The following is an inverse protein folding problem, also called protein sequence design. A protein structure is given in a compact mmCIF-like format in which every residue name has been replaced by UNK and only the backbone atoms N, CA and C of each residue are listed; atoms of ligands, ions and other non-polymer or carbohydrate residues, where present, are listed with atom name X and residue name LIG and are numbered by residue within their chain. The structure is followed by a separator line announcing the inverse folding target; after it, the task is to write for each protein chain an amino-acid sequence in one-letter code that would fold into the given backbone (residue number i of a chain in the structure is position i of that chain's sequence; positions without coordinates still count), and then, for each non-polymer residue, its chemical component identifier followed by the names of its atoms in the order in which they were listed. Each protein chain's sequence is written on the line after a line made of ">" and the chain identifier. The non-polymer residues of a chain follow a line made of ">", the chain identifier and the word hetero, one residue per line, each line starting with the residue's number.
data_IF_566395508788
#
_entry.id   IF_566395508788
#
_cell.length_a   1.000
_cell.length_b   1.000
_cell.length_c   1.000
_cell.angle_alpha   90.00
_cell.angle_beta   90.00
_cell.angle_gamma   90.00
#
_symmetry.space_group_name_H-M   'P 1'
#
loop_
_entity.id
_entity.type
_entity.pdbx_description
1 polymer ?
#
# COMPACT_ATOMS: atom_id res chain seq x y z
N UNK A 1 -9.29 18.38 -19.35
CA UNK A 1 -10.09 17.77 -19.20
C UNK A 1 -10.92 17.10 -19.64
N UNK A 2 -10.98 15.71 -19.54
CA UNK A 2 -11.79 14.23 -20.24
C UNK A 2 -13.12 14.58 -18.92
N UNK A 3 -14.18 14.06 -19.77
CA UNK A 3 -15.27 14.14 -18.68
C UNK A 3 -15.00 12.26 -17.50
N UNK A 4 -14.26 11.74 -18.30
CA UNK A 4 -14.02 10.43 -17.49
C UNK A 4 -13.06 10.77 -16.60
N UNK A 5 -11.88 12.09 -16.63
CA UNK A 5 -11.19 12.35 -15.30
C UNK A 5 -11.90 13.35 -13.98
N UNK A 6 -13.24 13.56 -14.71
CA UNK A 6 -13.84 14.21 -13.58
C UNK A 6 -14.65 13.64 -13.06
N UNK A 7 -15.22 12.25 -13.37
CA UNK A 7 -15.56 11.17 -12.68
C UNK A 7 -14.71 10.36 -11.66
N UNK A 8 -13.68 10.44 -12.21
CA UNK A 8 -12.64 9.84 -11.28
C UNK A 8 -12.22 10.72 -9.86
N UNK A 9 -12.31 11.94 -10.47
CA UNK A 9 -11.93 13.04 -9.49
C UNK A 9 -13.23 13.11 -8.06
N UNK A 10 -14.27 12.95 -8.82
CA UNK A 10 -15.61 12.89 -8.06
C UNK A 10 -15.41 11.92 -7.03
N UNK A 11 -15.29 10.58 -7.64
CA UNK A 11 -15.53 9.45 -7.06
C UNK A 11 -14.52 8.86 -5.90
N UNK A 12 -12.95 9.77 -6.08
CA UNK A 12 -11.84 10.07 -5.36
C UNK A 12 -12.18 10.67 -3.93
N UNK A 13 -12.89 11.64 -4.30
CA UNK A 13 -13.49 12.48 -3.18
C UNK A 13 -14.43 12.17 -2.59
N UNK A 14 -15.29 10.83 -2.87
CA UNK A 14 -16.39 10.43 -1.85
C UNK A 14 -15.78 9.38 -1.54
N UNK A 15 -14.67 8.96 -2.04
CA UNK A 15 -14.62 7.16 -0.86
C UNK A 15 -13.40 7.69 -0.06
N UNK A 16 -13.05 8.46 -0.53
CA UNK A 16 -11.66 9.16 0.65
C UNK A 16 -12.39 9.49 1.94
N UNK A 17 -13.91 9.98 1.63
CA UNK A 17 -14.50 10.79 2.76
C UNK A 17 -15.57 9.41 3.73
N UNK A 18 -15.06 8.39 4.00
CA UNK A 18 -15.64 7.61 4.87
C UNK A 18 -16.64 8.36 5.51
N UNK A 19 -18.10 8.56 5.23
CA UNK A 19 -19.27 9.63 5.13
C UNK A 19 -19.18 9.52 7.63
N UNK A 20 -19.25 10.55 7.78
CA UNK A 20 -19.81 11.42 8.78
C UNK A 20 -21.45 11.78 8.64
N UNK A 21 -21.95 11.61 10.16
CA UNK A 21 -23.71 11.52 10.05
C UNK A 21 -24.49 12.90 9.62
N UNK A 22 -23.87 13.97 8.33
CA UNK A 22 -24.35 14.97 7.88
C UNK A 22 -24.16 15.35 6.44
N UNK A 23 -24.43 16.45 6.00
CA UNK A 23 -24.80 17.15 4.85
C UNK A 23 -22.98 17.81 4.64
N UNK A 24 -22.54 16.89 4.09
CA UNK A 24 -20.96 17.27 4.05
C UNK A 24 -21.09 17.55 2.67
N UNK A 25 -19.72 18.11 2.15
CA UNK A 25 -19.67 18.85 0.77
C UNK A 25 -18.03 17.98 0.22
N UNK A 26 -17.63 17.37 -0.24
CA UNK A 26 -15.98 16.85 -0.61
C UNK A 26 -15.83 17.57 -1.81
N UNK A 27 -14.26 17.95 -1.75
CA UNK A 27 -14.02 18.54 -3.22
C UNK A 27 -12.77 17.73 -3.59
N UNK A 28 -12.28 17.29 -4.71
CA UNK A 28 -11.66 16.74 -4.89
C UNK A 28 -10.12 17.37 -4.85
N UNK A 29 -9.18 16.95 -4.29
CA UNK A 29 -7.69 17.55 -4.03
C UNK A 29 -6.28 17.16 -4.67
N UNK A 30 -5.65 17.39 -5.73
CA UNK A 30 -4.66 16.20 -6.28
C UNK A 30 -3.87 15.47 -5.14
N UNK A 31 -3.54 16.04 -4.22
CA UNK A 31 -2.76 15.46 -3.26
C UNK A 31 -3.63 14.13 -2.70
N UNK A 32 -4.70 13.70 -2.69
CA UNK A 32 -6.22 12.42 -2.93
C UNK A 32 -6.00 11.79 -4.35
N UNK A 33 -5.87 12.00 -5.45
CA UNK A 33 -5.24 11.71 -6.30
C UNK A 33 -4.05 10.73 -6.12
N UNK A 34 -2.82 11.13 -5.67
CA UNK A 34 -1.23 10.67 -5.47
C UNK A 34 -1.66 9.67 -4.07
N UNK A 35 -2.41 9.86 -3.38
CA UNK A 35 -3.06 8.39 -2.81
C UNK A 35 -3.58 7.62 -2.84
N UNK A 36 -4.48 7.47 -3.90
CA UNK A 36 -4.86 6.81 -4.88
C UNK A 36 -3.80 5.70 -5.46
N UNK A 37 -3.19 6.85 -6.18
CA UNK A 37 -2.05 6.46 -7.27
C UNK A 37 -0.83 5.63 -6.76
N UNK A 38 -0.96 5.79 -5.17
CA UNK A 38 0.60 5.17 -4.57
C UNK A 38 -0.16 3.70 -4.18
N UNK A 39 -1.27 3.32 -3.99
CA UNK A 39 -1.89 2.11 -3.53
C UNK A 39 -1.74 1.35 -4.97
N UNK A 40 -1.83 2.05 -6.07
CA UNK A 40 -2.31 1.00 -7.34
C UNK A 40 -0.73 0.86 -7.73
N UNK A 41 0.07 1.74 -7.55
CA UNK A 41 1.64 1.96 -8.07
C UNK A 41 1.98 0.75 -6.88
N UNK A 42 2.06 0.91 -5.77
CA UNK A 42 2.80 -0.36 -5.22
C UNK A 42 2.04 -2.01 -5.19
N UNK A 43 1.01 -1.64 -5.46
CA UNK A 43 -0.14 -3.11 -5.85
C UNK A 43 0.94 -3.68 -7.23
N UNK A 44 0.79 -2.73 -8.10
CA UNK A 44 1.51 -2.96 -9.36
C UNK A 44 3.16 -3.61 -9.05
N UNK A 45 3.86 -2.84 -8.34
CA UNK A 45 5.25 -3.29 -8.54
C UNK A 45 5.27 -4.86 -7.41
N UNK A 46 4.52 -4.89 -6.21
CA UNK A 46 4.49 -5.63 -5.91
C UNK A 46 3.97 -7.47 -6.62
N UNK A 47 3.18 -7.28 -7.58
CA UNK A 47 3.01 -8.15 -8.61
C UNK A 47 4.01 -8.73 -9.53
N UNK A 48 4.66 -7.43 -9.61
CA UNK A 48 5.66 -7.90 -10.82
C UNK A 48 7.06 -8.35 -10.16
N UNK A 49 7.38 -7.74 -8.63
CA UNK A 49 8.48 -8.42 -7.79
C UNK A 49 8.38 -9.95 -7.72
N UNK A 50 6.58 -10.10 -7.15
CA UNK A 50 6.11 -11.68 -7.07
C UNK A 50 6.43 -12.38 -8.20
N UNK A 51 6.06 -11.85 -9.42
CA UNK A 51 6.83 -12.54 -10.72
C UNK A 51 7.82 -13.27 -11.00
N UNK A 52 8.57 -11.69 -10.60
CA UNK A 52 10.46 -11.94 -10.80
C UNK A 52 10.91 -12.52 -9.51
N UNK A 53 10.33 -13.58 -8.82
CA UNK A 53 10.75 -13.71 -7.70
C UNK A 53 11.76 -12.90 -6.47
N UNK A 54 11.55 -11.64 -6.80
CA UNK A 54 12.60 -11.14 -5.93
C UNK A 54 12.25 -10.88 -4.14
N UNK A 55 11.47 -11.82 -3.96
CA UNK A 55 10.96 -11.99 -2.78
C UNK A 55 11.89 -13.19 -1.79
N UNK A 56 12.24 -12.41 -0.15
CA UNK A 56 13.55 -12.59 0.40
C UNK A 56 12.45 -12.67 1.53
N UNK A 57 13.20 -14.12 2.39
CA UNK A 57 12.15 -14.34 3.69
C UNK A 57 13.76 -13.96 4.57
N UNK A 58 13.37 -13.29 6.06
CA UNK A 58 14.54 -12.89 7.06
C UNK A 58 13.67 -14.15 8.47
N UNK A 59 14.53 -14.51 8.60
CA UNK A 59 14.18 -15.50 10.24
C UNK A 59 14.55 -15.06 11.54
N UNK A 60 13.44 -14.35 12.47
CA UNK A 60 14.08 -14.32 13.41
C UNK A 60 13.15 -14.97 14.46
N UNK A 61 14.74 -16.01 15.28
CA UNK A 61 14.49 -16.61 16.88
C UNK A 61 13.81 -15.91 17.49
N UNK A 62 13.04 -16.95 17.77
CA UNK A 62 12.02 -16.74 19.16
C UNK A 62 12.91 -17.62 20.54
N UNK A 63 13.44 -16.84 21.23
CA UNK A 63 13.97 -18.44 21.97
C UNK A 63 13.31 -18.21 23.52
N UNK A 64 13.37 -19.28 23.88
CA UNK A 64 12.99 -20.27 25.57
C UNK A 64 14.01 -19.63 26.40
N UNK A 65 13.93 -18.12 27.02
CA UNK A 65 14.08 -17.74 28.07
C UNK A 65 15.03 -18.51 29.53
N UNK A 66 14.25 -19.78 29.64
CA UNK A 66 15.12 -20.42 31.11
C UNK A 66 15.93 -21.71 30.48
N UNK A 67 16.00 -21.89 29.24
CA UNK A 67 16.75 -22.90 28.71
C UNK A 67 17.79 -22.10 27.74
N UNK A 68 18.22 -20.76 27.77
CA UNK A 68 18.40 -19.82 26.44
C UNK A 68 18.57 -20.99 24.99
N UNK A 69 17.67 -21.34 24.67
CA UNK A 69 17.85 -21.96 23.67
C UNK A 69 16.68 -21.53 22.29
N UNK A 70 17.16 -21.85 21.17
CA UNK A 70 16.00 -21.39 20.20
C UNK A 70 15.19 -22.06 20.35
N UNK A 71 13.75 -21.47 20.69
CA UNK A 71 12.52 -22.44 20.17
C UNK A 71 11.83 -22.32 19.22
N UNK A 72 11.99 -21.52 18.23
CA UNK A 72 11.33 -21.48 16.82
C UNK A 72 12.10 -20.03 15.91
N UNK A 73 11.94 -20.16 14.95
CA UNK A 73 11.97 -19.40 13.82
C UNK A 73 10.18 -18.34 13.13
N UNK A 74 10.42 -17.28 13.52
CA UNK A 74 9.11 -16.71 12.88
C UNK A 74 9.90 -15.98 11.43
N UNK A 75 9.08 -16.37 10.23
CA UNK A 75 9.55 -16.05 8.70
C UNK A 75 8.63 -14.49 8.41
N UNK A 76 10.11 -13.57 8.17
CA UNK A 76 9.58 -12.60 7.72
C UNK A 76 9.69 -12.06 6.52
N UNK A 77 8.46 -11.52 5.73
CA UNK A 77 8.68 -11.15 4.23
C UNK A 77 9.10 -9.72 4.22
N UNK A 78 10.31 -10.17 3.12
CA UNK A 78 10.68 -8.94 2.67
C UNK A 78 10.88 -8.43 1.31
N UNK A 79 10.98 -7.22 0.68
CA UNK A 79 11.08 -7.17 -0.43
C UNK A 79 11.71 -5.98 -1.08
N UNK A 80 12.48 -5.75 -1.86
CA UNK A 80 12.80 -4.27 -2.14
C UNK A 80 12.27 -3.83 -3.45
N UNK A 81 11.11 -3.12 -3.45
CA UNK A 81 10.53 -1.95 -4.40
C UNK A 81 11.03 -0.56 -4.80
N UNK A 82 11.25 -0.59 -5.88
CA UNK A 82 11.63 0.78 -6.45
C UNK A 82 10.48 1.89 -6.34
N UNK A 83 10.04 2.44 -5.34
CA UNK A 83 9.10 3.62 -5.14
C UNK A 83 9.67 4.94 -5.86
N UNK A 84 10.51 5.52 -6.23
CA UNK A 84 10.98 6.34 -6.67
C UNK A 84 10.19 6.76 -8.25
N UNK A 85 9.34 6.09 -8.78
CA UNK A 85 8.84 6.12 -10.18
C UNK A 85 7.84 7.46 -9.83
N UNK A 86 8.03 7.92 -10.74
CA UNK A 86 7.56 9.94 -10.74
C UNK A 86 5.98 9.12 -11.03
N UNK A 87 4.98 10.02 -10.14
CA UNK A 87 3.36 9.88 -10.19
C UNK A 87 3.00 11.06 -11.52
N UNK A 88 2.76 10.19 -12.34
CA UNK A 88 2.17 10.74 -13.54
C UNK A 88 0.62 11.34 -13.22
#
# INVERSE_FOLDING_TARGET
>A
TSPIQLLSHATQALIANPKDNGSSLYYFDRRLAKRFDRKSILAALLKQALTDNKIEVYYQPIVATPELKIAKFEALFRIKLDTNIPYN
#
